data_IF_075333160929
#
_entry.id   IF_075333160929
#
_cell.length_a   1.000
_cell.length_b   1.000
_cell.length_c   1.000
_cell.angle_alpha   90.00
_cell.angle_beta   90.00
_cell.angle_gamma   90.00
#
_symmetry.space_group_name_H-M   'P 1'
#
loop_
_entity.id
_entity.type
_entity.pdbx_description
1 polymer ?
#
# COMPACT_ATOMS: atom_id res chain seq x y z
N UNK A 1 1.89 -37.30 43.98
CA UNK A 1 0.91 -36.51 43.74
C UNK A 1 1.88 -36.05 42.44
N UNK A 2 0.77 -36.05 41.25
CA UNK A 2 2.06 -36.09 39.89
C UNK A 2 1.91 -34.70 39.13
N UNK A 3 3.08 -34.43 38.86
CA UNK A 3 2.71 -32.49 38.61
C UNK A 3 2.24 -32.88 36.82
N UNK A 4 1.59 -33.45 36.45
CA UNK A 4 1.15 -33.47 35.39
C UNK A 4 -0.16 -32.74 35.47
N UNK A 5 -1.13 -32.42 36.51
CA UNK A 5 -2.58 -32.14 35.92
C UNK A 5 -2.03 -30.30 36.47
N UNK A 6 -0.83 -29.76 36.47
CA UNK A 6 -0.07 -28.62 36.93
C UNK A 6 0.43 -28.23 35.56
N UNK A 7 0.58 -29.08 34.58
CA UNK A 7 0.90 -28.71 33.04
C UNK A 7 -0.28 -28.55 32.43
N UNK A 8 -1.08 -29.40 32.66
CA UNK A 8 -2.94 -29.12 32.26
C UNK A 8 -3.29 -27.98 32.22
N UNK A 9 -3.22 -27.49 33.32
CA UNK A 9 -3.66 -26.06 33.99
C UNK A 9 -2.63 -25.12 33.23
N UNK A 10 -1.63 -24.99 33.11
CA UNK A 10 -0.76 -24.25 32.79
C UNK A 10 -0.95 -24.06 31.19
N UNK A 11 -0.76 -25.49 30.94
CA UNK A 11 -1.02 -25.02 28.98
C UNK A 11 -2.23 -24.65 27.93
N UNK A 12 -3.19 -25.50 29.42
CA UNK A 12 -4.80 -25.42 28.65
C UNK A 12 -5.31 -24.34 29.49
N UNK A 13 -5.45 -24.14 30.73
CA UNK A 13 -6.18 -23.63 31.69
C UNK A 13 -6.62 -22.20 31.42
N UNK A 14 -4.94 -22.02 31.70
CA UNK A 14 -4.75 -20.45 31.83
C UNK A 14 -4.90 -19.89 30.35
N UNK A 15 -4.90 -20.50 29.19
CA UNK A 15 -4.87 -19.26 27.72
C UNK A 15 -6.32 -19.74 27.33
N UNK A 16 -7.08 -20.46 27.74
CA UNK A 16 -8.25 -21.03 28.21
C UNK A 16 -9.20 -19.73 28.81
N UNK A 17 -8.80 -19.33 30.06
CA UNK A 17 -9.02 -18.25 30.98
C UNK A 17 -8.84 -16.93 30.70
N UNK A 18 -7.93 -16.87 29.55
CA UNK A 18 -7.61 -15.55 29.12
C UNK A 18 -8.49 -15.40 28.19
N UNK A 19 -8.68 -16.30 27.14
CA UNK A 19 -9.67 -16.45 25.76
C UNK A 19 -11.20 -16.32 26.12
N UNK A 20 -11.83 -16.77 27.17
CA UNK A 20 -12.61 -16.59 27.61
C UNK A 20 -12.55 -14.68 28.61
N UNK A 21 -11.54 -14.78 28.97
CA UNK A 21 -12.03 -13.12 29.48
C UNK A 21 -12.07 -12.16 28.66
N UNK A 22 -11.40 -12.42 27.35
CA UNK A 22 -10.99 -11.46 26.17
C UNK A 22 -12.74 -11.33 25.81
N UNK A 23 -13.13 -12.68 25.15
CA UNK A 23 -14.47 -12.77 24.66
C UNK A 23 -15.24 -11.68 25.38
N UNK A 24 -15.61 -12.08 26.87
CA UNK A 24 -16.60 -11.06 27.44
C UNK A 24 -16.57 -10.05 27.65
N UNK A 25 -14.90 -9.32 27.89
CA UNK A 25 -14.59 -7.86 27.70
C UNK A 25 -15.35 -7.30 26.46
N UNK A 26 -14.91 -8.30 25.32
CA UNK A 26 -15.54 -7.43 23.93
C UNK A 26 -16.82 -7.82 23.82
N UNK A 27 -17.64 -9.06 24.61
CA UNK A 27 -19.05 -8.61 24.32
C UNK A 27 -19.33 -7.56 25.52
N UNK A 28 -19.68 -7.34 26.72
CA UNK A 28 -19.44 -6.14 27.31
C UNK A 28 -19.46 -4.57 26.77
N UNK A 29 -18.25 -4.70 25.87
CA UNK A 29 -18.23 -3.88 25.10
C UNK A 29 -19.08 -3.25 23.61
N UNK A 30 -19.34 -4.37 23.33
CA UNK A 30 -20.68 -4.31 22.07
C UNK A 30 -21.62 -3.93 22.90
N UNK A 31 -21.91 -4.23 23.57
CA UNK A 31 -23.52 -4.13 24.43
C UNK A 31 -23.33 -2.30 24.95
N UNK A 32 -22.13 -1.70 25.49
CA UNK A 32 -22.15 -0.52 25.95
C UNK A 32 -22.65 0.07 24.77
N UNK A 33 -21.46 -0.23 23.39
CA UNK A 33 -21.64 0.86 22.01
C UNK A 33 -23.23 0.30 21.78
N UNK A 34 -23.90 -0.36 21.63
CA UNK A 34 -25.02 -0.85 21.54
C UNK A 34 -26.26 0.24 22.32
N UNK A 35 -25.93 0.01 23.55
CA UNK A 35 -26.39 1.08 24.29
C UNK A 35 -26.53 2.44 24.17
N UNK A 36 -25.47 2.98 23.34
CA UNK A 36 -24.94 4.23 22.95
C UNK A 36 -25.52 4.28 21.62
N UNK A 37 -26.76 3.09 21.16
CA UNK A 37 -27.14 3.48 19.48
C UNK A 37 -26.24 3.53 18.73
N UNK A 38 -25.22 2.88 18.32
CA UNK A 38 -24.30 2.23 17.46
C UNK A 38 -23.96 0.97 17.37
N UNK A 39 -23.94 0.74 15.79
CA UNK A 39 -23.70 -0.16 15.70
C UNK A 39 -22.14 -0.35 15.40
N UNK A 40 -21.87 -1.99 15.29
CA UNK A 40 -20.39 -2.32 15.42
C UNK A 40 -20.20 -3.71 14.85
N UNK A 41 -19.06 -3.69 13.89
CA UNK A 41 -18.83 -4.83 13.09
C UNK A 41 -16.99 -4.94 13.35
N UNK A 42 -16.86 -6.28 13.12
CA UNK A 42 -15.47 -6.59 14.11
C UNK A 42 -14.60 -6.50 12.47
N UNK A 43 -15.17 -6.77 11.64
CA UNK A 43 -14.12 -7.24 10.54
C UNK A 43 -14.53 -6.73 9.57
N UNK A 44 -14.61 -5.21 9.45
CA UNK A 44 -14.97 -4.42 8.09
C UNK A 44 -14.32 -4.79 7.39
N UNK A 45 -14.33 -4.05 5.66
CA UNK A 45 -13.74 -4.22 4.70
C UNK A 45 -12.79 -2.95 4.89
N UNK A 46 -11.65 -2.12 3.59
CA UNK A 46 -11.07 -1.11 3.68
C UNK A 46 -11.96 0.15 3.81
N UNK A 47 -13.06 0.50 3.31
CA UNK A 47 -13.93 1.04 2.73
C UNK A 47 -13.90 2.48 3.84
N UNK A 48 -14.40 1.99 5.23
CA UNK A 48 -14.10 3.22 6.37
C UNK A 48 -12.62 4.30 6.08
N UNK A 49 -11.77 3.80 5.42
CA UNK A 49 -10.36 4.24 5.30
C UNK A 49 -10.21 4.94 3.97
N UNK A 50 -11.39 4.47 3.00
CA UNK A 50 -11.43 5.43 1.07
C UNK A 50 -11.15 6.60 1.66
N UNK A 51 -10.70 7.25 1.24
CA UNK A 51 -10.66 8.93 0.78
C UNK A 51 -9.65 9.16 1.53
N UNK A 52 -9.15 8.73 2.58
CA UNK A 52 -8.46 9.34 3.90
C UNK A 52 -6.68 9.10 3.32
N UNK A 53 -5.95 10.10 3.19
CA UNK A 53 -4.85 10.02 2.68
C UNK A 53 -3.61 10.75 3.77
N UNK A 54 -4.04 11.30 4.53
CA UNK A 54 -2.91 12.15 5.47
C UNK A 54 -2.83 11.83 6.44
N UNK A 55 -1.25 11.39 7.26
CA UNK A 55 -0.85 10.84 7.91
C UNK A 55 -1.53 10.69 9.17
N UNK A 56 -1.71 9.19 9.35
CA UNK A 56 -1.29 8.45 9.53
C UNK A 56 -1.66 7.29 7.86
N UNK A 57 -3.14 7.85 7.28
CA UNK A 57 -3.29 6.97 5.94
C UNK A 57 -1.98 7.34 4.76
N UNK A 58 -2.31 6.40 4.05
CA UNK A 58 -1.01 6.88 2.36
C UNK A 58 -0.37 6.25 3.64
N UNK A 59 0.20 6.01 4.48
CA UNK A 59 1.90 5.30 4.97
C UNK A 59 1.95 3.65 5.32
N UNK A 60 3.25 3.22 5.09
CA UNK A 60 2.93 1.58 5.44
C UNK A 60 2.54 0.82 4.37
N UNK A 61 3.41 0.20 4.07
CA UNK A 61 3.01 -1.37 3.13
C UNK A 61 1.76 -2.62 3.46
N UNK A 62 1.40 -2.31 4.76
CA UNK A 62 -0.08 -2.88 5.23
C UNK A 62 -0.57 -2.09 6.09
N UNK A 63 -1.43 -2.23 6.00
CA UNK A 63 -3.17 -1.48 6.20
C UNK A 63 -4.32 -2.54 6.26
N UNK A 64 -4.78 -2.47 7.51
CA UNK A 64 -6.02 -2.76 7.76
C UNK A 64 -6.68 -2.09 8.68
N UNK A 65 -8.44 -2.26 8.48
CA UNK A 65 -9.26 -1.58 8.95
C UNK A 65 -9.91 -2.72 10.13
N UNK A 66 -10.21 -2.40 11.01
CA UNK A 66 -10.94 -3.50 12.19
C UNK A 66 -11.91 -2.67 12.91
N UNK A 67 -12.79 -3.29 13.63
CA UNK A 67 -13.19 -2.51 14.71
C UNK A 67 -14.25 -1.84 14.21
N UNK A 68 -15.06 -1.40 13.51
CA UNK A 68 -15.63 -0.32 12.90
C UNK A 68 -16.85 -0.18 13.42
N UNK A 69 -17.30 1.45 13.86
CA UNK A 69 -18.39 1.63 14.93
C UNK A 69 -19.34 2.86 14.20
N UNK A 70 -20.32 2.77 14.29
CA UNK A 70 -21.18 3.67 13.13
C UNK A 70 -22.15 4.06 13.98
N UNK A 71 -22.63 5.40 13.90
CA UNK A 71 -23.58 6.63 14.83
C UNK A 71 -23.73 7.55 14.12
N UNK A 72 -24.53 8.31 15.14
CA UNK A 72 -24.74 9.60 14.69
C UNK A 72 -24.12 10.54 16.42
N UNK A 73 -23.46 11.57 16.66
CA UNK A 73 -23.38 12.41 17.18
C UNK A 73 -24.81 12.87 17.70
N UNK A 74 -25.35 13.57 19.03
CA UNK A 74 -26.07 14.22 20.01
C UNK A 74 -26.82 15.04 18.92
N UNK A 75 -26.42 15.82 18.20
CA UNK A 75 -26.90 16.98 16.95
C UNK A 75 -27.02 16.44 15.60
N UNK A 76 -26.80 14.91 15.39
CA UNK A 76 -27.15 14.19 14.44
C UNK A 76 -25.88 13.86 13.21
N UNK A 77 -25.19 14.39 13.43
CA UNK A 77 -24.02 14.68 12.58
C UNK A 77 -23.31 12.92 12.14
N UNK A 78 -23.32 11.75 11.43
CA UNK A 78 -22.97 10.84 11.31
C UNK A 78 -21.37 10.79 11.58
N UNK A 79 -21.01 9.75 12.26
CA UNK A 79 -19.44 9.43 12.57
C UNK A 79 -19.44 7.89 12.22
N UNK A 80 -17.95 7.48 11.92
CA UNK A 80 -17.44 6.71 11.94
C UNK A 80 -16.43 6.38 12.96
N UNK A 81 -15.69 5.69 13.54
CA UNK A 81 -14.86 5.17 14.10
C UNK A 81 -13.89 3.90 14.03
N UNK A 82 -12.95 3.72 13.47
CA UNK A 82 -12.22 2.65 13.62
C UNK A 82 -10.70 2.10 14.13
N UNK A 83 -10.48 0.61 14.35
CA UNK A 83 -9.19 0.62 14.48
C UNK A 83 -8.23 0.98 13.09
N UNK A 84 -7.49 1.28 12.76
CA UNK A 84 -6.27 1.51 11.63
C UNK A 84 -4.81 1.27 12.10
N UNK A 85 -4.71 0.26 11.49
CA UNK A 85 -3.41 -0.84 11.80
C UNK A 85 -2.14 -0.37 10.59
N UNK A 86 -1.42 0.06 10.59
CA UNK A 86 -0.29 0.20 9.52
C UNK A 86 0.92 -0.13 10.31
N UNK A 87 2.09 0.30 9.59
CA UNK A 87 3.26 -0.14 9.73
C UNK A 87 4.24 1.46 10.31
N UNK A 88 3.94 0.91 12.22
CA UNK A 88 4.42 2.12 12.50
C UNK A 88 2.67 2.88 13.46
N UNK A 89 1.98 2.78 13.20
CA UNK A 89 1.04 3.18 13.55
C UNK A 89 -0.31 1.87 14.21
N UNK A 90 -0.83 1.86 15.54
CA UNK A 90 -1.69 1.35 15.66
C UNK A 90 -2.78 1.71 16.94
N UNK A 91 -4.03 2.67 15.92
CA UNK A 91 -4.68 3.38 16.93
C UNK A 91 -6.47 3.31 16.35
N UNK A 92 -6.96 3.69 17.47
CA UNK A 92 -8.73 3.99 17.31
C UNK A 92 -8.69 5.46 16.35
N UNK A 93 -9.55 5.69 15.00
CA UNK A 93 -9.14 6.89 14.67
C UNK A 93 -10.74 7.11 15.02
N UNK A 94 -11.59 8.26 14.86
CA UNK A 94 -12.23 8.99 14.49
C UNK A 94 -12.74 10.04 13.45
N UNK A 95 -13.66 9.55 12.42
CA UNK A 95 -14.18 10.31 11.46
C UNK A 95 -15.69 10.74 11.35
N UNK A 96 -15.60 12.08 11.31
CA UNK A 96 -16.06 13.00 10.79
C UNK A 96 -16.04 13.79 9.54
N UNK A 97 -17.74 13.72 8.72
CA UNK A 97 -17.44 14.31 7.70
C UNK A 97 -17.75 15.76 7.58
N UNK A 98 -16.83 16.70 6.86
CA UNK A 98 -17.01 18.09 6.13
C UNK A 98 -17.96 17.98 4.95
N UNK A 99 -18.59 19.22 4.77
CA UNK A 99 -19.65 19.97 3.78
C UNK A 99 -18.54 20.01 2.49
N UNK A 100 -17.73 19.54 2.34
CA UNK A 100 -16.45 19.38 1.10
C UNK A 100 -15.15 19.32 1.15
N UNK A 101 -14.11 19.15 0.21
CA UNK A 101 -12.86 18.55 0.63
C UNK A 101 -12.13 20.14 1.01
N UNK A 102 -11.23 19.75 1.88
CA UNK A 102 -10.28 21.04 2.59
C UNK A 102 -8.90 20.73 2.29
N UNK A 103 -7.97 21.87 2.03
CA UNK A 103 -6.72 21.43 2.25
C UNK A 103 -6.37 20.51 3.33
N UNK A 104 -5.52 19.54 2.75
CA UNK A 104 -5.09 18.41 4.00
C UNK A 104 -4.02 19.07 4.98
N UNK A 105 -4.27 19.39 6.20
CA UNK A 105 -3.92 20.37 7.69
C UNK A 105 -3.73 19.23 8.90
N UNK A 106 -2.90 19.42 9.26
CA UNK A 106 -2.57 18.43 10.70
C UNK A 106 -2.43 19.55 11.66
N UNK A 107 -2.95 19.21 13.26
CA UNK A 107 -2.32 19.97 14.25
C UNK A 107 -2.18 18.75 15.19
N UNK A 108 -1.05 19.03 15.77
CA UNK A 108 -0.08 17.65 16.29
C UNK A 108 -0.03 18.61 17.99
N UNK A 109 0.76 18.16 18.70
CA UNK A 109 1.72 18.26 19.99
C UNK A 109 2.60 18.99 19.15
N UNK A 110 3.40 18.96 18.17
CA UNK A 110 4.01 19.75 16.98
C UNK A 110 4.02 20.89 16.66
N UNK A 111 2.68 21.16 16.84
CA UNK A 111 1.95 22.04 15.99
C UNK A 111 1.33 21.80 15.13
N UNK A 112 0.60 23.11 14.05
CA UNK A 112 0.53 23.06 12.66
C UNK A 112 1.64 22.53 11.64
N UNK A 113 0.90 21.70 10.76
CA UNK A 113 1.11 21.36 9.58
C UNK A 113 0.49 21.24 8.37
N UNK A 114 0.42 21.86 7.40
CA UNK A 114 -0.12 21.79 6.19
C UNK A 114 0.35 22.39 4.98
N UNK A 115 -0.02 22.06 3.79
CA UNK A 115 1.00 22.70 2.48
C UNK A 115 0.42 24.13 2.03
N UNK A 116 -0.86 24.51 3.04
CA UNK A 116 -1.98 25.93 2.33
C UNK A 116 -1.69 26.53 4.10
N UNK A 117 -0.63 27.71 4.79
CA UNK A 117 -0.58 28.40 5.01
C UNK A 117 -1.54 28.95 5.51
N UNK A 118 -2.03 29.94 4.34
CA UNK A 118 -3.56 30.91 4.51
C UNK A 118 -5.14 29.98 5.01
N UNK A 119 -4.65 28.75 4.65
CA UNK A 119 -6.13 27.83 4.87
C UNK A 119 -5.79 27.76 5.87
N UNK A 120 -4.50 27.51 6.69
CA UNK A 120 -4.15 27.40 8.36
C UNK A 120 -5.14 28.43 8.99
N UNK A 121 -3.93 29.51 8.50
CA UNK A 121 -4.44 30.55 9.39
C UNK A 121 -5.49 31.39 9.42
N UNK A 122 -6.73 30.99 8.83
CA UNK A 122 -8.36 30.88 8.44
C UNK A 122 -9.00 30.27 9.56
N UNK A 123 -8.58 29.20 9.27
CA UNK A 123 -9.47 28.00 10.62
C UNK A 123 -8.78 28.24 12.20
N UNK A 124 -7.66 27.87 12.22
CA UNK A 124 -6.86 27.98 13.64
C UNK A 124 -7.50 28.57 14.55
N UNK A 125 -8.00 30.17 14.52
CA UNK A 125 -8.29 30.85 15.94
C UNK A 125 -9.82 30.17 16.44
N UNK A 126 -10.69 29.46 15.31
CA UNK A 126 -11.93 28.70 15.81
C UNK A 126 -11.73 26.70 16.50
N UNK A 127 -10.53 26.74 15.38
CA UNK A 127 -10.21 25.00 16.07
C UNK A 127 -9.19 25.19 17.15
N UNK A 128 -8.49 25.67 17.42
CA UNK A 128 -7.64 26.05 18.46
C UNK A 128 -9.02 26.37 19.95
N UNK A 129 -9.78 27.39 19.55
CA UNK A 129 -10.63 27.76 20.61
C UNK A 129 -11.65 26.68 20.89
N UNK A 130 -12.23 25.68 20.10
CA UNK A 130 -12.43 24.41 20.07
C UNK A 130 -11.76 23.46 20.86
N UNK A 131 -10.45 23.84 20.47
CA UNK A 131 -9.74 22.42 20.97
C UNK A 131 -9.30 22.36 22.60
N UNK A 132 -9.32 23.72 23.30
CA UNK A 132 -9.17 23.99 24.10
C UNK A 132 -9.82 22.98 25.68
N UNK A 133 -10.87 23.00 25.28
CA UNK A 133 -11.43 21.50 26.76
C UNK A 133 -11.26 19.95 25.92
N UNK A 134 -10.49 20.29 24.92
CA UNK A 134 -10.74 18.70 24.87
C UNK A 134 -9.98 17.37 25.64
N UNK A 135 -10.29 16.91 26.23
CA UNK A 135 -9.64 15.88 27.33
C UNK A 135 -9.59 14.23 26.96
N UNK A 136 -10.34 14.17 25.66
CA UNK A 136 -10.41 12.72 25.63
C UNK A 136 -8.77 12.03 24.65
N UNK A 137 -8.16 12.81 24.95
CA UNK A 137 -6.72 12.14 24.59
C UNK A 137 -5.81 12.97 24.14
N UNK A 138 -4.71 12.42 23.55
CA UNK A 138 -3.60 13.44 22.85
C UNK A 138 -4.65 14.08 21.88
N UNK A 139 -4.28 15.17 21.34
CA UNK A 139 -5.29 16.14 20.42
C UNK A 139 -4.35 15.58 18.71
N UNK A 140 -4.12 14.53 18.25
CA UNK A 140 -4.20 14.73 16.81
C UNK A 140 -5.04 14.85 15.83
N UNK A 141 -5.28 15.65 15.50
CA UNK A 141 -6.35 16.52 14.50
C UNK A 141 -5.19 16.34 13.00
N UNK A 142 -5.86 15.79 11.79
CA UNK A 142 -6.14 16.16 10.98
C UNK A 142 -7.44 16.42 9.67
N UNK A 143 -7.26 17.27 8.82
CA UNK A 143 -8.48 17.19 7.86
C UNK A 143 -7.74 16.87 6.61
N UNK A 144 -8.98 15.74 6.34
CA UNK A 144 -8.36 14.80 4.71
C UNK A 144 -9.67 14.58 4.09
N UNK A 145 -9.33 15.81 3.04
CA UNK A 145 -10.29 15.82 1.76
C UNK A 145 -11.51 16.19 2.91
N UNK A 146 -13.16 15.56 2.40
CA UNK A 146 -13.81 16.49 2.81
C UNK A 146 -14.23 15.32 4.39
N UNK A 147 -13.19 14.81 5.24
CA UNK A 147 -13.21 14.85 6.75
C UNK A 147 -12.30 15.62 7.53
N UNK A 148 -13.15 15.32 9.11
CA UNK A 148 -12.06 15.73 10.28
C UNK A 148 -11.86 14.18 10.99
N UNK A 149 -10.28 14.00 11.12
CA UNK A 149 -10.39 12.98 11.50
C UNK A 149 -9.50 13.20 12.98
N UNK A 150 -9.75 12.21 13.98
CA UNK A 150 -9.05 12.39 15.26
C UNK A 150 -8.72 11.09 15.43
N UNK A 151 -7.22 10.69 16.00
CA UNK A 151 -6.35 9.49 15.57
C UNK A 151 -6.10 9.50 17.12
N UNK A 152 -6.23 8.22 17.93
CA UNK A 152 -6.00 8.05 19.34
C UNK A 152 -7.01 8.12 20.47
N UNK A 153 -8.60 7.75 19.86
CA UNK A 153 -9.48 8.39 20.64
C UNK A 153 -10.07 6.69 21.23
N UNK A 154 -10.22 6.79 22.73
CA UNK A 154 -10.79 6.33 23.83
C UNK A 154 -11.16 4.81 23.00
N UNK A 155 -10.75 3.76 23.58
CA UNK A 155 -11.55 2.38 23.07
C UNK A 155 -12.77 2.26 23.77
N UNK A 156 -12.42 2.74 25.68
CA UNK A 156 -14.01 2.65 26.11
C UNK A 156 -15.13 3.18 25.53
N UNK A 157 -16.14 2.50 25.68
CA UNK A 157 -17.69 3.01 25.17
C UNK A 157 -17.68 4.48 25.76
N UNK A 158 -17.86 4.53 26.83
CA UNK A 158 -18.46 6.04 27.00
C UNK A 158 -17.43 6.96 27.53
N UNK A 159 -16.41 7.32 27.64
CA UNK A 159 -15.15 7.71 27.18
C UNK A 159 -15.20 8.23 25.86
N UNK A 160 -15.11 7.37 24.68
CA UNK A 160 -15.23 7.62 23.17
C UNK A 160 -16.69 8.13 22.94
N UNK A 161 -17.77 8.12 23.75
CA UNK A 161 -18.87 9.25 23.41
C UNK A 161 -18.46 10.69 24.17
N UNK A 162 -17.80 11.38 25.06
CA UNK A 162 -17.38 12.34 25.30
C UNK A 162 -16.72 12.62 24.01
N UNK A 163 -15.36 12.16 23.57
CA UNK A 163 -14.51 12.20 22.65
C UNK A 163 -15.88 12.56 21.04
N UNK A 164 -16.94 11.78 20.85
CA UNK A 164 -17.31 11.71 19.72
C UNK A 164 -18.31 13.50 19.98
N UNK A 165 -18.77 13.78 20.99
CA UNK A 165 -19.11 15.30 21.36
C UNK A 165 -17.95 16.12 21.68
N UNK A 166 -17.04 16.02 21.64
CA UNK A 166 -15.72 17.13 21.74
C UNK A 166 -15.74 17.15 20.28
N UNK A 167 -15.67 15.95 19.37
CA UNK A 167 -15.00 16.04 18.23
C UNK A 167 -15.89 16.84 17.36
N UNK A 168 -17.07 16.75 17.72
CA UNK A 168 -18.59 17.30 17.16
C UNK A 168 -18.64 18.67 17.21
N UNK A 169 -18.00 19.09 18.71
CA UNK A 169 -17.75 20.62 18.83
C UNK A 169 -16.79 21.38 17.77
N UNK A 170 -15.54 20.26 17.86
CA UNK A 170 -14.66 20.68 17.18
C UNK A 170 -14.68 21.22 15.70
N UNK A 171 -15.56 20.11 14.44
CA UNK A 171 -16.44 19.51 13.65
C UNK A 171 -16.97 20.54 13.29
N UNK A 172 -17.80 21.67 13.67
CA UNK A 172 -18.93 22.75 13.37
C UNK A 172 -18.32 24.03 13.44
N UNK A 173 -17.07 24.22 14.73
CA UNK A 173 -16.41 25.43 14.73
C UNK A 173 -15.56 25.53 13.42
N UNK A 174 -14.57 24.40 12.59
CA UNK A 174 -14.31 24.23 11.58
C UNK A 174 -14.89 24.40 10.46
N UNK A 175 -16.16 23.89 10.21
CA UNK A 175 -17.31 23.94 9.39
C UNK A 175 -17.76 25.35 9.30
N UNK A 176 -17.95 26.09 10.41
CA UNK A 176 -17.85 27.72 10.22
C UNK A 176 -16.91 28.37 9.99
N UNK A 177 -15.60 28.24 10.36
CA UNK A 177 -14.24 28.88 9.96
C UNK A 177 -13.85 28.18 8.55
N UNK A 178 -14.14 27.66 7.71
CA UNK A 178 -13.73 27.11 6.47
C UNK A 178 -13.86 28.27 5.58
N UNK A 179 -13.09 28.93 4.85
CA UNK A 179 -13.15 29.85 3.75
C UNK A 179 -14.12 29.54 2.40
N UNK A 180 -15.06 30.53 2.32
CA UNK A 180 -16.03 29.84 1.10
C UNK A 180 -14.81 30.07 -0.32
N UNK A 181 -13.56 30.12 -0.62
CA UNK A 181 -12.85 30.20 -1.68
C UNK A 181 -11.55 29.08 -0.93
N UNK A 182 -11.65 28.46 -0.20
CA UNK A 182 -10.74 27.09 0.19
C UNK A 182 -10.74 26.86 -0.84
N UNK A 183 -9.40 25.94 -1.66
CA UNK A 183 -9.30 24.86 -2.23
C UNK A 183 -9.82 23.50 -2.30
N UNK A 184 -10.44 22.84 -3.16
CA UNK A 184 -11.26 21.58 -2.65
C UNK A 184 -10.21 20.75 -3.84
N UNK A 185 -9.19 19.87 -3.20
CA UNK A 185 -8.44 19.17 -3.45
C UNK A 185 -9.23 17.41 -4.12
N UNK A 186 -9.19 17.10 -4.98
CA UNK A 186 -9.21 15.97 -5.65
C UNK A 186 -8.77 14.81 -4.57
N UNK A 187 -10.00 14.43 -3.72
CA UNK A 187 -9.29 13.24 -3.25
C UNK A 187 -9.56 11.62 -3.92
N UNK A 188 -8.63 10.74 -3.86
CA UNK A 188 -8.90 9.63 -4.22
C UNK A 188 -9.88 8.22 -3.83
N UNK A 189 -10.82 8.21 -4.60
CA UNK A 189 -12.14 6.50 -3.91
C UNK A 189 -11.82 6.22 -3.63
N UNK A 190 -10.76 5.48 -3.62
CA UNK A 190 -10.00 4.11 -2.39
C UNK A 190 -8.35 4.80 -2.05
N UNK A 191 -7.71 3.62 -1.64
CA UNK A 191 -6.77 3.63 -0.25
C UNK A 191 -6.10 3.87 -1.57
N UNK A 192 -4.65 5.27 -1.37
CA UNK A 192 -3.92 5.92 -1.93
C UNK A 192 -2.65 5.73 -1.26
N UNK A 193 -1.33 5.89 -2.32
CA UNK A 193 0.06 6.64 -1.07
C UNK A 193 -0.26 7.97 -0.59
N UNK A 194 0.74 8.34 0.31
CA UNK A 194 0.65 9.17 0.91
C UNK A 194 1.77 10.55 0.04
N UNK A 195 1.36 11.16 -0.41
CA UNK A 195 2.14 12.32 -1.63
C UNK A 195 2.39 11.58 -3.13
N UNK A 196 1.28 10.26 -3.00
CA UNK A 196 0.85 9.42 -4.32
C UNK A 196 -0.35 9.71 -4.50
N UNK A 197 -1.11 10.09 -5.09
CA UNK A 197 -2.49 9.97 -5.06
C UNK A 197 -3.42 9.44 -6.13
N UNK A 198 -2.58 9.05 -7.56
CA UNK A 198 -2.73 8.03 -8.81
C UNK A 198 -2.32 7.19 -8.25
N UNK A 199 -1.77 6.56 -6.98
CA UNK A 199 -1.55 4.68 -7.42
C UNK A 199 -2.29 4.60 -5.94
N UNK A 200 -3.36 3.18 -6.41
CA UNK A 200 -4.47 2.85 -5.71
C UNK A 200 -3.51 1.63 -5.15
N UNK A 201 -3.92 1.33 -3.72
CA UNK A 201 -3.73 0.40 -2.75
C UNK A 201 -5.50 -0.74 -2.58
N UNK A 202 -4.74 -1.66 -2.70
CA UNK A 202 -6.06 -3.28 -2.50
C UNK A 202 -4.93 -3.50 -0.92
N UNK A 203 -5.42 -4.40 -0.06
CA UNK A 203 -5.36 -5.34 0.84
C UNK A 203 -4.70 -6.65 0.17
N UNK A 204 -6.08 -7.04 -0.81
CA UNK A 204 -5.97 -8.15 -1.47
C UNK A 204 -6.75 -7.68 -2.54
N UNK A 205 -6.14 -8.32 -3.27
CA UNK A 205 -7.09 -8.41 -4.87
C UNK A 205 -6.05 -9.72 -5.84
N UNK A 206 -6.83 -11.06 -5.42
CA UNK A 206 -6.59 -12.05 -6.46
C UNK A 206 -6.80 -12.16 -7.64
N UNK A 207 -7.74 -11.23 -7.72
CA UNK A 207 -7.31 -11.74 -9.28
C UNK A 207 -6.26 -10.56 -10.70
N UNK A 208 -5.52 -10.16 -9.58
CA UNK A 208 -4.11 -9.69 -10.14
C UNK A 208 -2.86 -10.80 -10.23
N UNK A 209 -3.48 -11.90 -10.23
CA UNK A 209 -2.56 -13.57 -10.18
C UNK A 209 -2.92 -13.35 -11.73
N UNK A 210 -3.90 -13.37 -12.13
CA UNK A 210 -4.47 -14.14 -13.64
C UNK A 210 -3.94 -13.11 -14.39
N UNK A 211 -3.24 -12.09 -14.77
CA UNK A 211 -2.56 -11.05 -15.12
C UNK A 211 -1.01 -11.09 -15.17
N UNK A 212 -0.46 -11.20 -13.69
CA UNK A 212 0.84 -10.99 -13.43
C UNK A 212 1.67 -12.74 -13.60
N UNK A 213 2.90 -12.28 -13.85
CA UNK A 213 3.33 -13.59 -14.04
C UNK A 213 4.21 -14.01 -12.62
N UNK A 214 3.67 -15.49 -11.94
CA UNK A 214 3.98 -16.03 -11.11
C UNK A 214 4.50 -17.14 -11.39
N UNK A 215 5.59 -17.54 -10.40
CA UNK A 215 6.80 -18.99 -9.97
C UNK A 215 5.90 -19.94 -9.23
N UNK A 216 4.47 -19.21 -8.62
CA UNK A 216 3.76 -20.27 -7.58
C UNK A 216 2.95 -20.74 -8.31
N UNK A 217 2.08 -21.47 -7.23
CA UNK A 217 0.54 -22.08 -6.99
C UNK A 217 0.11 -21.16 -7.15
N UNK A 218 -1.70 -21.18 -7.15
CA UNK A 218 -2.85 -20.88 -7.19
C UNK A 218 -2.38 -20.23 -5.87
N UNK A 219 -2.16 -19.00 -5.32
CA UNK A 219 -2.59 -18.45 -3.95
C UNK A 219 -3.15 -16.64 -3.60
N UNK A 220 -3.00 -15.98 -2.79
CA UNK A 220 -3.31 -14.94 -2.33
C UNK A 220 -2.58 -13.69 -2.96
N UNK A 221 -3.12 -12.51 -3.35
CA UNK A 221 -2.57 -11.60 -3.67
C UNK A 221 -2.66 -10.18 -2.68
N UNK A 222 -1.80 -9.72 -2.42
CA UNK A 222 -1.37 -9.28 -0.96
C UNK A 222 -0.79 -7.51 -1.15
N UNK A 223 -1.36 -7.08 0.13
CA UNK A 223 -0.31 -5.52 -0.80
C UNK A 223 -0.43 -4.98 -1.94
N UNK A 224 -1.45 -5.16 -3.21
CA UNK A 224 -1.90 -5.02 -4.09
C UNK A 224 -1.48 -3.18 -4.64
N UNK A 225 -0.54 -2.82 -5.34
CA UNK A 225 -0.13 -1.17 -5.41
C UNK A 225 -0.08 -1.24 -6.83
N UNK A 226 -1.12 -0.24 -7.38
CA UNK A 226 -1.12 -0.12 -8.79
C UNK A 226 -1.39 1.47 -9.22
N UNK A 227 -1.10 1.64 -10.65
CA UNK A 227 -0.89 2.81 -11.09
C UNK A 227 -0.78 2.91 -12.62
N UNK A 228 -0.63 3.91 -12.79
CA UNK A 228 0.12 4.40 -13.99
C UNK A 228 0.96 5.50 -14.23
N UNK A 229 2.02 5.68 -14.74
CA UNK A 229 3.26 6.23 -14.79
C UNK A 229 3.98 6.65 -16.10
N UNK A 230 3.46 7.77 -17.07
CA UNK A 230 4.06 8.21 -17.70
C UNK A 230 3.46 6.88 -19.32
N UNK A 231 1.80 7.10 -18.67
CA UNK A 231 1.31 5.90 -20.39
C UNK A 231 1.67 4.64 -19.72
N UNK A 232 2.36 3.97 -18.85
CA UNK A 232 2.84 2.96 -18.70
C UNK A 232 1.94 2.48 -17.61
N UNK A 233 1.15 1.36 -17.35
CA UNK A 233 0.78 0.90 -16.48
C UNK A 233 1.34 0.20 -15.53
N UNK A 234 1.33 -0.05 -14.23
CA UNK A 234 1.74 -0.72 -13.63
C UNK A 234 1.39 -2.01 -12.10
N UNK A 235 1.77 -2.74 -11.50
CA UNK A 235 1.39 -3.46 -10.39
C UNK A 235 2.91 -3.90 -9.19
N UNK A 236 2.43 -3.56 -8.25
CA UNK A 236 3.88 -4.35 -7.12
C UNK A 236 2.49 -4.88 -6.57
N UNK A 237 2.51 -6.75 -6.10
CA UNK A 237 2.15 -6.75 -5.04
C UNK A 237 2.98 -8.06 -4.49
N UNK A 238 2.82 -8.25 -3.38
CA UNK A 238 2.99 -9.85 -2.55
C UNK A 238 1.86 -10.96 -2.73
N UNK A 239 2.95 -11.69 -3.61
CA UNK A 239 2.21 -13.42 -3.58
C UNK A 239 2.39 -14.53 -2.31
N UNK A 240 1.23 -15.11 -2.18
CA UNK A 240 1.64 -16.26 -1.17
C UNK A 240 0.84 -17.54 -1.59
N UNK A 241 1.33 -18.38 -1.96
CA UNK A 241 0.98 -19.73 -1.55
C UNK A 241 1.26 -20.52 -1.01
N UNK A 242 0.47 -21.91 -0.75
CA UNK A 242 1.36 -23.10 -0.10
C UNK A 242 0.79 -24.07 -1.12
N UNK A 243 2.02 -24.86 -0.35
CA UNK A 243 2.06 -26.51 -1.20
C UNK A 243 2.30 -27.61 -0.43
N UNK A 244 1.58 -28.88 -0.54
CA UNK A 244 1.74 -29.84 0.27
C UNK A 244 1.86 -30.63 -0.13
N UNK A 245 3.25 -31.50 0.28
CA UNK A 245 4.00 -32.94 -0.05
C UNK A 245 3.49 -34.01 1.05
N UNK A 246 2.61 -34.80 0.29
CA UNK A 246 2.47 -36.14 1.11
C UNK A 246 3.84 -37.16 0.62
N UNK A 247 4.35 -37.99 1.84
CA UNK A 247 5.12 -38.52 1.82
C UNK A 247 4.82 -40.41 2.26
N UNK A 248 4.36 -41.42 1.54
CA UNK A 248 3.92 -42.43 1.82
C UNK A 248 5.18 -43.39 1.91
N UNK A 249 5.99 -43.63 3.30
CA UNK A 249 6.90 -44.82 3.42
C UNK A 249 6.13 -46.18 3.79
N UNK A 250 6.73 -47.27 3.60
CA UNK A 250 5.96 -48.64 3.51
C UNK A 250 7.29 -49.31 4.36
N UNK A 251 7.39 -49.19 5.35
CA UNK A 251 8.45 -50.29 6.00
C UNK A 251 8.61 -51.83 6.03
N UNK A 252 9.79 -52.25 6.08
CA UNK A 252 9.74 -53.76 5.44
C UNK A 252 8.77 -54.59 6.75
N UNK A 253 8.56 -53.88 7.36
CA UNK A 253 7.17 -55.47 8.23
C UNK A 253 6.00 -55.10 7.97
N UNK A 254 5.67 -54.13 6.43
CA UNK A 254 4.08 -53.65 5.89
C UNK A 254 3.47 -52.64 6.48
N UNK A 255 4.10 -52.16 7.42
CA UNK A 255 3.57 -50.60 8.18
C UNK A 255 4.00 -49.34 6.99
N UNK A 256 2.52 -48.77 6.92
CA UNK A 256 2.37 -47.84 5.96
C UNK A 256 2.43 -46.23 7.21
N UNK A 257 3.35 -45.67 6.67
CA UNK A 257 3.77 -44.26 7.50
C UNK A 257 3.16 -43.14 6.25
N UNK A 258 1.98 -42.74 6.55
CA UNK A 258 1.64 -41.11 5.47
C UNK A 258 2.27 -40.18 6.51
N UNK A 259 3.45 -39.18 6.13
CA UNK A 259 3.37 -38.01 6.56
C UNK A 259 2.99 -36.74 5.41
N UNK A 260 2.71 -35.86 5.92
CA UNK A 260 1.99 -34.72 5.20
C UNK A 260 2.90 -33.50 5.89
N UNK A 261 3.71 -32.90 4.61
CA UNK A 261 4.03 -31.85 5.19
C UNK A 261 3.95 -30.19 3.99
N UNK A 262 3.47 -29.45 4.57
CA UNK A 262 2.88 -28.21 4.12
C UNK A 262 3.94 -26.84 4.40
N UNK A 263 4.11 -26.57 2.94
CA UNK A 263 5.31 -25.10 2.87
C UNK A 263 4.32 -24.42 2.47
N UNK A 264 5.21 -23.05 2.79
CA UNK A 264 4.35 -21.49 2.91
C UNK A 264 5.54 -20.82 2.01
N UNK A 265 5.28 -20.51 0.61
CA UNK A 265 5.54 -19.89 0.12
C UNK A 265 5.79 -18.39 -0.02
N UNK A 266 6.46 -17.18 -0.63
CA UNK A 266 6.13 -15.72 -0.90
C UNK A 266 7.25 -15.69 -2.23
N UNK A 267 7.01 -14.47 -2.73
CA UNK A 267 7.11 -13.96 -3.68
C UNK A 267 6.79 -12.48 -3.98
N UNK A 268 7.92 -11.32 -4.07
CA UNK A 268 7.59 -10.07 -4.26
C UNK A 268 7.39 -9.53 -6.16
N UNK A 269 6.52 -9.34 -6.19
CA UNK A 269 5.92 -9.50 -7.81
C UNK A 269 5.98 -7.60 -8.11
N UNK A 270 6.63 -7.59 -9.13
CA UNK A 270 6.89 -5.83 -9.82
C UNK A 270 6.51 -5.98 -11.11
N UNK A 271 5.76 -5.95 -12.08
CA UNK A 271 5.27 -5.88 -13.46
C UNK A 271 5.10 -4.39 -14.03
N UNK A 272 5.41 -3.88 -15.19
CA UNK A 272 5.26 -2.34 -15.73
C UNK A 272 5.24 -3.11 -17.10
N UNK A 273 3.63 -2.40 -18.06
CA UNK A 273 2.98 -2.83 -19.04
C UNK A 273 3.93 -1.92 -20.07
N UNK A 274 4.79 -2.49 -20.48
CA UNK A 274 5.73 -0.93 -21.76
C UNK A 274 4.95 -0.94 -23.14
N UNK A 275 5.03 0.43 -24.16
CA UNK A 275 3.70 0.32 -24.98
C UNK A 275 4.48 -1.02 -26.35
N UNK A 276 3.27 -1.28 -26.25
CA UNK A 276 2.63 -2.26 -27.67
C UNK A 276 3.94 -2.60 -28.59
N UNK A 277 4.39 -3.99 -29.29
CA UNK A 277 5.45 -4.13 -29.92
C UNK A 277 7.03 -3.82 -29.37
N UNK A 278 7.06 -3.59 -28.30
CA UNK A 278 8.72 -3.25 -27.89
C UNK A 278 8.68 -4.58 -28.01
N UNK A 279 9.89 -5.11 -28.25
CA UNK A 279 11.03 -6.03 -28.56
C UNK A 279 11.71 -6.90 -27.26
N UNK A 280 11.18 -8.18 -27.07
CA UNK A 280 12.05 -8.69 -26.17
C UNK A 280 13.58 -8.75 -25.81
N UNK A 281 14.32 -8.42 -24.48
CA UNK A 281 15.15 -8.04 -24.40
C UNK A 281 15.60 -8.01 -22.98
N UNK A 282 16.07 -9.24 -22.36
CA UNK A 282 16.82 -9.09 -20.87
C UNK A 282 18.30 -8.53 -20.65
N UNK A 283 18.58 -8.19 -19.44
CA UNK A 283 19.74 -7.31 -19.08
C UNK A 283 19.43 -8.05 -17.93
N UNK A 284 21.08 -9.15 -17.76
CA UNK A 284 21.35 -9.82 -16.94
C UNK A 284 20.50 -10.62 -15.58
N UNK A 285 19.04 -10.69 -16.16
CA UNK A 285 17.95 -11.91 -15.73
C UNK A 285 17.50 -12.85 -16.13
N UNK A 286 17.78 -12.93 -17.22
CA UNK A 286 17.04 -14.12 -17.98
C UNK A 286 18.07 -14.86 -18.88
N UNK A 287 18.11 -15.85 -18.03
CA UNK A 287 18.90 -17.50 -18.19
C UNK A 287 18.46 -18.37 -19.96
N UNK A 288 17.67 -17.91 -20.75
CA UNK A 288 17.38 -18.94 -21.74
C UNK A 288 18.92 -19.00 -21.93
N UNK A 289 19.02 -20.38 -23.03
CA UNK A 289 20.05 -21.05 -23.32
C UNK A 289 20.65 -19.73 -24.83
N UNK A 290 20.11 -18.92 -24.77
CA UNK A 290 20.11 -17.63 -26.14
C UNK A 290 21.64 -17.14 -25.19
N UNK A 291 22.96 -16.91 -26.21
CA UNK A 291 23.83 -16.44 -26.22
C UNK A 291 24.13 -14.41 -25.80
N UNK A 292 24.51 -13.98 -25.08
CA UNK A 292 24.33 -12.74 -24.49
C UNK A 292 25.07 -11.87 -26.51
N UNK A 293 24.35 -11.00 -26.47
CA UNK A 293 24.62 -9.98 -27.67
C UNK A 293 26.21 -9.53 -27.12
N UNK A 294 27.25 -9.35 -28.18
CA UNK A 294 28.26 -8.42 -28.11
C UNK A 294 28.22 -7.21 -28.67
N UNK A 295 28.39 -6.13 -27.67
CA UNK A 295 28.44 -5.12 -27.57
C UNK A 295 29.89 -4.37 -28.00
N UNK A 296 30.44 -3.51 -28.34
CA UNK A 296 31.27 -2.67 -29.21
C UNK A 296 32.01 -2.47 -27.80
N UNK A 297 31.47 -2.03 -26.36
CA UNK A 297 32.53 -2.15 -25.23
C UNK A 297 32.28 -3.44 -24.67
N UNK A 298 33.97 -3.75 -24.30
CA UNK A 298 34.40 -5.08 -23.61
C UNK A 298 34.20 -4.55 -21.92
N UNK A 299 34.16 -3.33 -21.79
CA UNK A 299 33.54 -3.13 -20.03
C UNK A 299 31.71 -3.58 -20.30
N UNK A 300 31.39 -2.83 -20.93
CA UNK A 300 29.94 -2.86 -20.70
C UNK A 300 29.10 -4.55 -20.95
N UNK A 301 30.15 -5.45 -21.63
CA UNK A 301 30.11 -7.05 -22.04
C UNK A 301 30.31 -7.85 -20.94
N UNK A 302 31.80 -6.80 -20.39
CA UNK A 302 31.54 -7.71 -19.11
C UNK A 302 30.57 -7.54 -17.59
N UNK A 303 30.14 -6.61 -18.01
CA UNK A 303 28.84 -6.12 -16.45
C UNK A 303 27.99 -6.56 -17.00
N UNK A 304 27.01 -6.66 -17.96
CA UNK A 304 25.91 -6.80 -18.59
C UNK A 304 25.87 -8.10 -19.70
N UNK A 305 25.21 -8.62 -19.32
CA UNK A 305 24.58 -9.91 -20.64
C UNK A 305 23.31 -9.32 -20.89
N UNK A 306 23.39 -8.87 -22.16
CA UNK A 306 21.98 -8.30 -22.98
C UNK A 306 21.70 -9.94 -23.51
N UNK A 307 20.50 -10.00 -23.61
CA UNK A 307 19.67 -11.07 -24.96
C UNK A 307 18.68 -10.41 -25.31
N UNK A 308 17.66 -11.25 -26.55
CA UNK A 308 16.72 -11.02 -26.86
C UNK A 308 16.56 -11.91 -28.00
N UNK A 309 15.53 -11.56 -28.54
CA UNK A 309 15.18 -12.49 -30.11
C UNK A 309 15.20 -12.29 -30.98
N UNK A 310 15.49 -10.55 -31.12
CA UNK A 310 16.30 -9.62 -32.41
C UNK A 310 17.15 -9.38 -31.63
N UNK A 311 18.89 -9.47 -32.38
CA UNK A 311 20.15 -9.05 -32.29
C UNK A 311 19.79 -7.36 -32.64
N UNK A 312 19.46 -7.41 -34.02
CA UNK A 312 19.14 -5.97 -34.67
C UNK A 312 18.52 -4.95 -33.84
N UNK A 313 17.30 -5.36 -33.04
CA UNK A 313 16.62 -4.72 -32.20
C UNK A 313 17.61 -4.25 -30.94
N UNK A 314 17.98 -5.40 -30.64
CA UNK A 314 18.79 -5.43 -29.09
C UNK A 314 20.11 -4.31 -29.79
N UNK A 315 20.90 -3.87 -30.97
CA UNK A 315 21.32 -3.32 -30.89
C UNK A 315 21.14 -1.86 -31.14
N UNK A 316 19.98 -1.55 -31.90
CA UNK A 316 19.29 -0.66 -31.91
C UNK A 316 18.79 0.65 -30.34
N UNK A 317 18.47 -0.63 -29.60
CA UNK A 317 17.91 -0.07 -28.25
C UNK A 317 19.47 0.54 -27.51
N UNK A 318 20.28 -0.64 -27.63
CA UNK A 318 21.06 -0.65 -26.67
C UNK A 318 22.65 0.09 -27.75
N UNK A 319 22.65 1.34 -27.88
CA UNK A 319 23.73 2.29 -28.56
C UNK A 319 24.57 2.70 -27.70
N UNK A 320 25.48 3.57 -27.97
CA UNK A 320 26.59 3.29 -27.33
C UNK A 320 26.15 4.84 -25.84
N UNK A 321 25.04 5.65 -25.80
CA UNK A 321 24.90 6.30 -24.84
C UNK A 321 24.08 5.76 -23.98
N UNK A 322 23.45 4.43 -24.18
CA UNK A 322 22.45 3.64 -23.36
C UNK A 322 23.43 2.82 -23.08
N UNK A 323 24.73 2.11 -23.61
CA UNK A 323 25.31 1.68 -22.40
C UNK A 323 25.73 2.30 -21.58
N UNK A 324 26.63 3.69 -21.92
CA UNK A 324 27.25 5.09 -21.06
C UNK A 324 25.99 5.00 -19.66
N UNK A 325 24.91 5.60 -20.41
CA UNK A 325 23.94 5.54 -19.00
C UNK A 325 23.30 4.17 -18.15
N UNK A 326 23.31 2.78 -18.68
CA UNK A 326 23.10 1.79 -18.27
C UNK A 326 24.58 1.07 -16.74
N UNK A 327 25.37 1.63 -17.40
CA UNK A 327 26.84 1.49 -16.87
C UNK A 327 26.27 2.95 -15.49
N UNK A 328 26.72 3.89 -15.96
CA UNK A 328 26.95 4.86 -14.73
C UNK A 328 25.18 5.13 -13.73
N UNK A 329 24.35 4.54 -14.19
CA UNK A 329 23.41 4.18 -13.68
C UNK A 329 23.56 3.05 -12.47
N UNK A 330 24.27 1.89 -12.99
CA UNK A 330 24.71 0.63 -12.20
C UNK A 330 23.13 -0.24 -12.59
N UNK A 331 22.24 -0.24 -13.61
CA UNK A 331 21.27 -0.79 -13.85
C UNK A 331 20.46 -2.19 -13.22
N UNK A 332 19.69 -2.33 -12.83
CA UNK A 332 18.84 -3.41 -12.20
C UNK A 332 18.96 -4.27 -12.57
N UNK A 333 19.01 -5.61 -12.76
CA UNK A 333 19.03 -7.18 -13.78
C UNK A 333 17.12 -6.87 -14.12
N UNK A 334 17.05 -7.15 -15.56
CA UNK A 334 15.76 -7.00 -15.65
C UNK A 334 15.41 -7.70 -17.21
N UNK A 335 14.36 -7.98 -17.28
CA UNK A 335 13.43 -8.76 -18.44
C UNK A 335 12.49 -7.51 -19.00
N UNK A 336 12.42 -7.23 -20.48
CA UNK A 336 11.18 -7.24 -21.05
C UNK A 336 10.70 -8.59 -21.79
N UNK A 337 9.85 -9.02 -21.48
CA UNK A 337 9.08 -10.00 -22.57
C UNK A 337 7.66 -10.02 -22.20
N UNK A 338 7.00 -10.28 -23.61
CA UNK A 338 5.62 -10.13 -24.04
C UNK A 338 5.03 -8.66 -23.53
N UNK A 339 6.14 -7.74 -23.56
CA UNK A 339 5.43 -6.42 -23.96
C UNK A 339 5.35 -5.96 -22.39
N UNK A 340 6.42 -6.83 -20.91
CA UNK A 340 5.97 -6.51 -19.76
C UNK A 340 7.37 -6.75 -18.94
N UNK A 341 7.70 -5.48 -18.61
CA UNK A 341 9.11 -5.02 -17.74
C UNK A 341 8.67 -6.05 -16.35
N UNK A 342 10.03 -6.58 -15.91
CA UNK A 342 10.16 -7.30 -15.12
C UNK A 342 11.92 -7.53 -14.38
N UNK A 343 11.79 -7.46 -13.00
CA UNK A 343 13.05 -7.09 -12.49
C UNK A 343 13.18 -7.85 -11.25
N UNK A 344 13.72 -8.19 -10.15
CA UNK A 344 13.82 -8.51 -9.10
C UNK A 344 14.00 -7.43 -8.42
N UNK A 345 12.72 -7.63 -7.39
CA UNK A 345 12.07 -6.76 -6.80
C UNK A 345 11.82 -7.45 -5.29
N UNK A 346 12.05 -6.26 -3.95
CA UNK A 346 12.02 -6.44 -2.76
C UNK A 346 10.92 -5.17 -2.33
N UNK A 347 9.40 -5.85 -1.86
CA UNK A 347 8.48 -4.81 -2.17
C UNK A 347 8.89 -3.55 -0.90
N UNK A 348 8.29 -2.53 -1.57
CA UNK A 348 8.33 -0.98 -0.80
C UNK A 348 7.91 0.00 -1.68
N UNK A 349 7.96 1.09 -1.18
CA UNK A 349 7.27 1.80 -2.30
C UNK A 349 8.14 2.73 -2.92
N UNK A 350 9.74 3.24 -1.98
CA UNK A 350 10.65 3.79 -2.59
C UNK A 350 11.33 2.69 -3.69
N UNK A 351 11.17 1.15 -3.93
CA UNK A 351 11.39 0.54 -5.04
C UNK A 351 10.55 0.47 -6.03
N UNK A 352 9.95 1.04 -5.95
CA UNK A 352 8.74 1.42 -6.59
C UNK A 352 9.13 2.48 -7.47
N UNK A 353 8.79 3.28 -7.12
CA UNK A 353 9.42 4.63 -7.41
C UNK A 353 10.58 4.55 -8.27
N UNK A 354 11.52 3.90 -7.73
CA UNK A 354 13.02 3.66 -8.31
C UNK A 354 13.09 2.73 -9.55
N UNK A 355 12.69 1.64 -9.68
CA UNK A 355 12.12 1.25 -10.82
C UNK A 355 10.90 2.07 -11.93
N UNK A 356 10.08 1.95 -11.53
CA UNK A 356 9.49 3.11 -12.26
C UNK A 356 10.48 4.53 -13.33
N UNK A 357 11.14 4.94 -12.13
CA UNK A 357 12.06 5.98 -12.67
C UNK A 357 12.74 5.72 -13.55
N UNK A 358 13.86 4.58 -13.59
CA UNK A 358 14.70 3.87 -13.64
C UNK A 358 13.87 3.38 -15.56
N UNK A 359 13.20 2.62 -15.71
CA UNK A 359 12.23 2.51 -16.54
C UNK A 359 11.52 3.69 -17.41
N UNK A 360 11.14 4.45 -16.79
CA UNK A 360 11.03 5.63 -17.76
C UNK A 360 12.16 6.46 -18.52
N UNK A 361 13.22 6.39 -17.63
CA UNK A 361 14.50 7.34 -18.21
C UNK A 361 14.68 5.77 -19.28
N UNK A 362 15.04 4.48 -19.07
CA UNK A 362 15.53 3.65 -20.16
C UNK A 362 14.76 3.77 -21.53
N UNK A 363 13.37 3.85 -21.37
CA UNK A 363 12.34 4.48 -22.50
C UNK A 363 12.52 5.55 -23.50
N UNK A 364 13.47 6.75 -22.21
CA UNK A 364 13.40 7.77 -22.85
C UNK A 364 14.79 8.04 -23.83
N UNK A 365 15.75 7.05 -23.42
CA UNK A 365 16.73 6.67 -24.30
C UNK A 365 16.60 6.03 -25.90
N UNK A 366 15.80 5.29 -25.84
CA UNK A 366 15.56 4.30 -26.98
C UNK A 366 15.20 5.46 -28.45
N UNK A 367 15.94 5.16 -29.14
CA UNK A 367 15.83 6.28 -30.29
C UNK A 367 14.47 5.95 -31.44
N UNK A 368 13.81 7.22 -31.41
CA UNK A 368 12.81 7.27 -32.40
C UNK A 368 12.51 6.41 -33.44
N UNK A 369 13.44 6.05 -34.60
CA UNK A 369 13.13 5.23 -35.54
C UNK A 369 13.04 3.73 -34.75
N UNK A 370 13.34 3.39 -33.41
CA UNK A 370 13.41 2.36 -33.10
C UNK A 370 11.42 2.23 -32.65
N UNK A 371 10.97 3.20 -32.25
CA UNK A 371 9.91 3.00 -31.97
C UNK A 371 8.93 3.31 -33.22
N UNK A 372 9.44 3.97 -34.35
CA UNK A 372 8.48 3.84 -35.23
C UNK A 372 8.52 2.85 -36.31
N UNK A 373 9.28 1.78 -36.16
CA UNK A 373 9.96 0.25 -36.65
C UNK A 373 8.41 -0.66 -36.01
N UNK A 374 8.20 -0.34 -34.82
CA UNK A 374 7.53 -1.32 -33.96
C UNK A 374 5.59 -0.67 -33.43
N UNK A 375 5.77 0.66 -34.89
CA UNK A 375 4.43 1.29 -35.22
C UNK A 375 4.08 2.58 -34.21
N UNK A 376 4.67 2.96 -33.11
CA UNK A 376 4.59 3.86 -32.66
C UNK A 376 5.36 5.10 -32.83
N UNK A 377 5.48 6.15 -34.30
CA UNK A 377 5.80 7.73 -34.60
C UNK A 377 5.99 8.54 -33.65
N UNK A 378 4.88 8.43 -32.73
CA UNK A 378 4.99 9.39 -31.70
C UNK A 378 4.92 8.32 -30.47
N UNK A 379 6.03 8.11 -30.19
CA UNK A 379 5.93 7.65 -28.32
C UNK A 379 5.55 8.49 -27.45
N UNK A 380 5.26 7.84 -26.15
CA UNK A 380 4.68 8.17 -25.25
C UNK A 380 5.78 9.79 -24.57
N UNK A 381 5.42 10.30 -23.66
CA UNK A 381 5.66 11.85 -23.23
C UNK A 381 6.85 11.07 -21.98
N UNK A 382 7.92 10.40 -22.11
CA UNK A 382 8.47 9.83 -21.13
C UNK A 382 9.13 10.76 -20.27
N UNK A 383 8.97 12.45 -20.79
CA UNK A 383 9.73 13.23 -20.10
C UNK A 383 11.47 13.53 -20.65
N UNK A 384 12.15 14.49 -20.63
CA UNK A 384 13.21 14.90 -20.58
C UNK A 384 14.43 13.61 -20.21
N UNK A 385 15.36 13.19 -21.57
CA UNK A 385 16.21 12.49 -20.79
C UNK A 385 17.15 12.87 -19.96
N UNK A 386 17.82 11.88 -19.09
CA UNK A 386 18.51 12.04 -18.32
C UNK A 386 19.73 12.74 -18.78
N UNK A 387 20.37 14.03 -18.07
CA UNK A 387 21.67 14.40 -18.75
C UNK A 387 22.90 13.23 -18.69
N UNK A 388 23.50 12.69 -19.49
CA UNK A 388 24.66 12.16 -19.18
C UNK A 388 25.81 13.15 -18.01
N UNK A 389 26.17 12.53 -16.74
CA UNK A 389 27.09 12.76 -16.05
C UNK A 389 28.19 12.62 -16.34
#
# INVERSE_FOLDING_TARGET
MDAWWLVVVLVVGIPLAIAITIAVRRQIRINKLRGHGWAFESAPGPEPAYRLNCPPFGLGERRRVKDLITGQTAEGTPFKVFRYDSDGFDNQVLVLPLPRSVPETRLTANGWQGQDPAFIDAIRPAVEAATAGYRAGPLHLSLDGAALVLCGVPVDPDELKTAVEQASAIQRALVAAIPANAPQPLVPNELSVHGRPHWTYREQDDSWLDVVRTNGARGEAERVLFGEHHGMRWVALTHHWTTTTTTTSTDSEGRTQTQTQTHHHREDLFEVWVPSGFGNLSLNRFELFARPITFESAAFNRRFKVRGDDPRFCHDVIHPRMMEFLMARGAPAFDIDGGVYRTDFAYSHEAIDHHLEFLRQFLSWVPSFVWENIGHPDPPDFGPKPLPR
#
